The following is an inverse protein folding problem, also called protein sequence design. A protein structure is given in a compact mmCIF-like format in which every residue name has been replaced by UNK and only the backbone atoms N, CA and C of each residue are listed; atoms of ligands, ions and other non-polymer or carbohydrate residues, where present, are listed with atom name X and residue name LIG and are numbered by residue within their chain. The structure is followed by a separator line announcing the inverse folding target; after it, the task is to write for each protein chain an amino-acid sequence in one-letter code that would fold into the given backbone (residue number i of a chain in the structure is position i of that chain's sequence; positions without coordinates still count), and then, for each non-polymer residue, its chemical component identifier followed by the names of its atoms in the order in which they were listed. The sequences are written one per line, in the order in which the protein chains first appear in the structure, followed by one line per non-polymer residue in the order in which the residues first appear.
data_IF_926676208525
#
_entry.id   IF_926676208525
#
_cell.length_a   1.000
_cell.length_b   1.000
_cell.length_c   1.000
_cell.angle_alpha   90.00
_cell.angle_beta   90.00
_cell.angle_gamma   90.00
#
_symmetry.space_group_name_H-M   'P 1'
#
loop_
_entity.id
_entity.type
_entity.pdbx_description
1 polymer ?
#
# COMPACT_ATOMS: atom_id res chain seq x y z
N UNK A 1 -4.78 -7.78 -3.73
CA UNK A 1 -4.53 -6.87 -4.87
C UNK A 1 -4.08 -5.63 -3.62
N UNK A 2 -2.79 -5.01 -4.33
CA UNK A 2 -2.37 -3.66 -3.33
C UNK A 2 -2.85 -2.17 -4.01
N UNK A 3 -3.75 -1.02 -2.86
CA UNK A 3 -3.86 -0.24 -3.56
C UNK A 3 -3.27 0.77 -2.61
N UNK A 4 -2.74 2.02 -3.59
CA UNK A 4 -2.52 3.05 -2.50
C UNK A 4 -3.31 4.40 -2.70
N UNK A 5 -3.68 5.16 -1.51
CA UNK A 5 -4.70 5.88 -1.48
C UNK A 5 -3.96 7.48 -1.02
N UNK A 6 -4.71 8.55 -1.17
CA UNK A 6 -4.59 9.72 -0.70
C UNK A 6 -4.79 9.91 0.77
N UNK A 7 -5.80 8.76 1.21
CA UNK A 7 -5.32 8.64 2.98
C UNK A 7 -4.58 8.63 3.41
N UNK A 8 -3.46 8.83 2.85
CA UNK A 8 -1.94 8.42 3.31
C UNK A 8 -1.84 6.71 3.90
N UNK A 9 -3.34 5.94 3.29
CA UNK A 9 -2.63 4.61 3.23
C UNK A 9 -2.85 3.66 2.20
N UNK A 10 -1.28 2.71 2.50
CA UNK A 10 -1.74 1.10 1.61
C UNK A 10 -2.94 0.14 2.68
N UNK A 11 -3.36 -0.15 1.07
CA UNK A 11 -4.59 -1.12 1.56
C UNK A 11 -3.92 -2.60 0.71
N UNK A 12 -4.54 -3.96 1.23
CA UNK A 12 -4.39 -4.95 0.82
C UNK A 12 -5.85 -5.20 0.49
N UNK A 13 -6.62 -5.71 -0.42
CA UNK A 13 -7.95 -6.04 -0.50
C UNK A 13 -7.41 -7.91 -1.23
N UNK A 14 -8.51 -9.05 -0.76
CA UNK A 14 -8.95 -10.20 -1.47
C UNK A 14 -9.28 -9.52 -2.23
N UNK A 15 -8.93 -10.01 -3.31
CA UNK A 15 -9.74 -10.35 -5.19
C UNK A 15 -10.97 -11.17 -4.60
N UNK A 16 -11.17 -12.06 -4.19
CA UNK A 16 -12.10 -13.17 -3.91
C UNK A 16 -13.32 -12.55 -3.68
N UNK A 17 -13.20 -12.05 -2.27
CA UNK A 17 -14.20 -11.69 -1.52
C UNK A 17 -14.70 -10.21 -1.70
N UNK A 18 -13.57 -9.19 -2.34
CA UNK A 18 -13.62 -7.91 -2.27
C UNK A 18 -13.42 -7.01 -1.11
N UNK A 19 -12.74 -7.77 0.27
CA UNK A 19 -12.75 -7.67 1.78
C UNK A 19 -11.19 -7.04 1.67
N UNK A 20 -11.34 -6.18 2.69
CA UNK A 20 -10.03 -5.61 3.17
C UNK A 20 -8.94 -6.51 3.62
N UNK A 21 -7.53 -7.45 3.29
CA UNK A 21 -7.29 -8.01 4.22
C UNK A 21 -6.43 -7.15 5.33
N UNK A 22 -5.47 -5.98 5.11
CA UNK A 22 -4.49 -5.39 5.86
C UNK A 22 -4.69 -3.96 5.77
N UNK A 23 -4.29 -2.92 6.17
CA UNK A 23 -4.44 -1.46 6.43
C UNK A 23 -2.73 -1.40 6.33
N UNK A 24 -1.65 -0.58 5.89
CA UNK A 24 -0.79 -0.15 6.28
C UNK A 24 -0.52 1.64 6.76
N UNK A 25 -1.39 1.53 7.83
CA UNK A 25 -0.56 3.53 8.10
C UNK A 25 0.87 3.36 8.50
N UNK A 26 1.28 4.82 8.24
CA UNK A 26 2.79 5.08 8.23
C UNK A 26 3.38 6.48 7.81
N UNK A 27 2.57 6.34 6.37
CA UNK A 27 3.03 7.85 5.50
C UNK A 27 2.49 8.80 6.20
N UNK A 28 2.94 10.12 6.08
CA UNK A 28 3.02 11.39 6.76
C UNK A 28 2.14 12.20 4.94
N UNK A 29 2.34 11.82 4.17
CA UNK A 29 1.38 12.25 2.86
C UNK A 29 0.77 11.46 2.21
N UNK A 30 0.05 11.74 0.86
CA UNK A 30 -0.84 11.13 -0.25
C UNK A 30 0.27 9.62 -0.85
N UNK A 31 0.02 8.60 -0.13
CA UNK A 31 0.91 7.52 -1.05
C UNK A 31 0.13 7.64 -2.82
N UNK A 32 1.29 7.51 -3.50
CA UNK A 32 0.96 7.66 -5.19
C UNK A 32 1.60 6.26 -6.02
N UNK A 33 2.36 5.55 -5.20
CA UNK A 33 2.77 4.53 -6.29
C UNK A 33 2.82 3.23 -4.78
N UNK A 34 2.87 2.23 -5.21
CA UNK A 34 2.99 0.67 -4.68
C UNK A 34 3.21 -0.13 -5.97
N UNK A 35 4.10 -1.40 -5.67
CA UNK A 35 4.71 -2.37 -6.01
C UNK A 35 4.71 -3.51 -4.88
N UNK A 36 4.05 -4.28 -5.80
CA UNK A 36 4.65 -5.77 -4.93
C UNK A 36 6.05 -6.78 -5.37
N UNK A 37 6.43 -7.17 -4.61
CA UNK A 37 7.77 -8.53 -5.02
C UNK A 37 6.69 -9.38 -5.93
N UNK A 38 7.78 -10.07 -6.49
CA UNK A 38 6.83 -10.93 -7.39
C UNK A 38 6.86 -12.39 -6.44
N UNK A 39 7.23 -12.51 -5.78
CA UNK A 39 7.01 -13.44 -4.77
C UNK A 39 5.59 -13.22 -3.68
N UNK A 40 5.04 -12.12 -3.49
CA UNK A 40 4.52 -11.45 -3.12
C UNK A 40 4.51 -11.06 -1.60
N UNK A 41 5.32 -11.28 -1.06
CA UNK A 41 5.84 -11.35 0.37
C UNK A 41 5.95 -9.82 0.62
N UNK A 42 6.38 -8.92 0.05
CA UNK A 42 7.58 -8.09 0.30
C UNK A 42 6.01 -6.86 -0.71
N UNK A 43 5.98 -5.58 -0.22
CA UNK A 43 5.46 -4.64 -0.81
C UNK A 43 6.14 -3.61 -0.58
N UNK A 44 6.39 -2.56 -1.53
CA UNK A 44 7.12 -1.57 -1.49
C UNK A 44 6.22 -0.22 -1.91
N UNK A 45 5.77 1.08 -0.74
CA UNK A 45 5.24 1.95 -1.01
C UNK A 45 6.14 3.46 -1.46
N UNK A 46 5.59 4.00 -1.73
CA UNK A 46 6.47 5.44 -2.02
C UNK A 46 4.87 6.67 -1.36
N UNK A 47 5.40 7.76 -1.32
CA UNK A 47 4.80 9.29 -0.53
C UNK A 47 5.13 9.96 -0.83
N UNK A 48 4.64 11.25 -1.07
CA UNK A 48 4.99 12.61 -1.04
C UNK A 48 5.47 13.29 0.15
N UNK A 49 5.17 12.54 1.28
CA UNK A 49 6.54 12.41 2.30
C UNK A 49 7.80 12.43 2.01
N UNK A 50 7.96 12.64 0.99
CA UNK A 50 9.73 11.60 0.51
C UNK A 50 9.68 10.64 1.57
N UNK A 51 9.16 9.56 1.83
CA UNK A 51 9.49 8.37 2.11
C UNK A 51 9.46 7.26 1.42
N UNK A 52 10.15 5.63 1.92
CA UNK A 52 9.61 5.09 1.01
C UNK A 52 9.73 3.95 2.55
N UNK A 53 8.24 3.07 2.53
CA UNK A 53 8.31 2.09 3.09
C UNK A 53 7.82 0.61 2.43
N UNK A 54 8.64 -0.32 3.11
CA UNK A 54 8.56 -1.75 2.78
C UNK A 54 7.44 -2.76 3.59
#
# INVERSE_FOLDING_TARGET
MATCSWDNTVKIWSVLTGSVLSVFPGHGSSVHRVALSPNGLELASCSFDYTIQL
#
